data_IF_298114028277
#
_entry.id   IF_298114028277
#
_cell.length_a   1.000
_cell.length_b   1.000
_cell.length_c   1.000
_cell.angle_alpha   90.00
_cell.angle_beta   90.00
_cell.angle_gamma   90.00
#
_symmetry.space_group_name_H-M   'P 1'
#
loop_
_entity.id
_entity.type
_entity.pdbx_description
1 polymer ?
#
# COMPACT_ATOMS: atom_id res chain seq x y z
N UNK A 1 -0.27 -19.12 9.39
CA UNK A 1 -1.09 -20.60 8.44
C UNK A 1 -1.82 -19.73 7.19
N UNK A 2 -1.36 -20.47 5.75
CA UNK A 2 -1.65 -19.84 4.58
C UNK A 2 -3.10 -20.68 4.89
N UNK A 3 -4.29 -19.83 4.20
CA UNK A 3 -5.43 -19.94 4.05
C UNK A 3 -5.86 -20.72 3.00
N UNK A 4 -6.19 -21.75 2.41
CA UNK A 4 -6.18 -21.89 1.14
C UNK A 4 -7.17 -21.53 0.31
N UNK A 5 -7.06 -20.52 -0.63
CA UNK A 5 -8.08 -20.06 -1.81
C UNK A 5 -8.57 -18.73 -1.34
N UNK A 6 -7.72 -18.07 -0.33
CA UNK A 6 -7.96 -16.66 0.54
C UNK A 6 -7.00 -15.90 0.71
N UNK A 7 -6.10 -16.82 1.41
CA UNK A 7 -5.01 -15.76 1.86
C UNK A 7 -3.81 -16.08 1.43
N UNK A 8 -2.79 -16.17 1.54
CA UNK A 8 -1.41 -16.42 1.18
C UNK A 8 -0.72 -15.95 2.54
N UNK A 9 0.80 -16.31 2.61
CA UNK A 9 1.42 -15.86 3.18
C UNK A 9 1.69 -14.16 2.60
N UNK A 10 2.85 -13.45 3.60
CA UNK A 10 2.89 -12.45 3.06
C UNK A 10 4.24 -11.90 2.01
N UNK A 11 3.33 -11.35 0.85
CA UNK A 11 4.16 -11.12 -0.14
C UNK A 11 3.27 -9.89 -1.30
N UNK A 12 4.40 -9.00 -1.49
CA UNK A 12 3.89 -7.61 -2.03
C UNK A 12 4.51 -7.30 -2.90
N UNK A 13 3.77 -6.87 -4.42
CA UNK A 13 4.84 -6.47 -4.99
C UNK A 13 4.70 -5.35 -5.79
N UNK A 14 5.65 -3.85 -6.11
CA UNK A 14 5.47 -2.83 -6.11
C UNK A 14 6.20 -3.22 -8.00
N UNK A 15 5.30 -3.04 -8.85
CA UNK A 15 5.89 -2.82 -10.17
C UNK A 15 6.13 -0.83 -10.81
N UNK A 16 7.45 -1.12 -10.86
CA UNK A 16 7.86 -0.06 -11.37
C UNK A 16 7.48 0.56 -12.95
N UNK A 17 7.41 1.92 -13.58
CA UNK A 17 7.53 2.39 -14.93
C UNK A 17 8.69 1.61 -15.71
N UNK A 18 9.76 1.62 -14.94
CA UNK A 18 10.76 0.84 -15.68
C UNK A 18 10.69 -0.55 -16.22
N UNK A 19 9.32 -1.31 -15.76
CA UNK A 19 9.25 -2.28 -15.40
C UNK A 19 10.27 -3.19 -15.09
N UNK A 20 10.71 -3.11 -14.03
CA UNK A 20 11.00 -3.60 -12.77
C UNK A 20 10.23 -3.79 -11.63
N UNK A 21 10.58 -4.94 -11.08
CA UNK A 21 9.69 -4.97 -9.75
C UNK A 21 10.75 -4.85 -8.68
N UNK A 22 9.59 -4.60 -7.49
CA UNK A 22 10.04 -4.62 -6.27
C UNK A 22 9.20 -5.56 -5.60
N UNK A 23 10.03 -6.86 -4.76
CA UNK A 23 9.00 -7.52 -4.10
C UNK A 23 8.77 -7.08 -2.34
N UNK A 24 8.27 -6.92 -1.50
CA UNK A 24 8.43 -6.71 -0.09
C UNK A 24 7.37 -7.87 0.57
N UNK A 25 8.68 -8.63 1.19
CA UNK A 25 8.12 -9.85 2.30
C UNK A 25 7.72 -11.02 0.53
N UNK A 26 8.44 -12.09 1.29
CA UNK A 26 8.34 -13.53 0.10
C UNK A 26 7.86 -14.90 1.17
N UNK A 27 6.88 -14.29 1.64
CA UNK A 27 6.63 -15.93 2.90
C UNK A 27 6.13 -17.08 1.73
N UNK A 28 6.39 -18.25 2.29
CA UNK A 28 5.85 -19.29 1.52
C UNK A 28 4.56 -19.54 0.25
N UNK A 29 5.17 -20.17 -0.94
CA UNK A 29 4.08 -19.94 -2.05
C UNK A 29 3.88 -18.47 -2.35
N UNK A 30 4.71 -17.59 -2.63
CA UNK A 30 4.91 -16.13 -2.97
C UNK A 30 5.20 -16.73 -4.49
N UNK A 31 6.03 -17.66 -4.91
CA UNK A 31 6.07 -18.12 -6.29
C UNK A 31 4.62 -18.25 -7.10
N UNK A 32 4.11 -19.17 -6.30
CA UNK A 32 2.78 -19.73 -6.94
C UNK A 32 1.61 -18.39 -7.27
N UNK A 33 1.67 -17.09 -5.81
CA UNK A 33 1.26 -16.57 -6.13
C UNK A 33 1.59 -15.62 -7.30
N UNK A 34 2.71 -15.29 -7.77
CA UNK A 34 3.43 -14.61 -8.82
C UNK A 34 2.82 -15.48 -10.07
N UNK A 35 2.64 -16.56 -10.77
CA UNK A 35 2.34 -17.34 -11.53
C UNK A 35 0.62 -17.12 -11.48
N UNK A 36 -0.19 -16.84 -10.77
CA UNK A 36 -1.33 -16.51 -11.14
C UNK A 36 -1.41 -15.05 -11.45
N UNK A 37 -0.67 -14.15 -11.01
CA UNK A 37 -0.81 -12.85 -11.14
C UNK A 37 -0.07 -12.01 -12.45
N UNK A 38 -0.20 -10.62 -12.80
CA UNK A 38 0.30 -10.07 -13.90
C UNK A 38 1.84 -10.09 -13.56
N UNK A 39 2.48 -9.83 -12.67
CA UNK A 39 3.89 -10.01 -11.95
C UNK A 39 4.46 -10.57 -12.60
N UNK A 40 5.52 -10.73 -13.14
CA UNK A 40 6.51 -11.85 -13.89
C UNK A 40 7.57 -11.57 -13.11
N UNK A 41 8.08 -12.73 -12.38
CA UNK A 41 9.19 -13.22 -11.37
C UNK A 41 10.17 -12.71 -12.39
N UNK A 42 11.01 -12.82 -13.15
CA UNK A 42 12.06 -12.07 -14.24
C UNK A 42 12.05 -10.58 -14.34
N UNK A 43 11.08 -10.12 -13.49
CA UNK A 43 10.95 -8.47 -13.72
C UNK A 43 11.69 -8.45 -11.98
N UNK A 44 11.65 -9.54 -11.27
CA UNK A 44 11.95 -9.05 -9.55
C UNK A 44 13.19 -8.53 -10.00
N UNK A 45 13.48 -7.48 -9.53
CA UNK A 45 15.41 -7.07 -9.15
C UNK A 45 15.39 -7.22 -7.70
N UNK A 46 14.45 -6.01 -6.93
CA UNK A 46 14.81 -6.34 -5.72
C UNK A 46 13.91 -6.76 -4.67
N UNK A 47 14.37 -7.32 -3.72
CA UNK A 47 13.84 -7.73 -2.66
C UNK A 47 13.41 -7.26 -1.34
N UNK A 48 12.84 -6.96 -0.72
CA UNK A 48 12.80 -6.16 0.67
C UNK A 48 11.86 -7.29 1.55
N UNK A 49 12.79 -7.73 2.89
CA UNK A 49 12.47 -9.08 3.67
C UNK A 49 12.21 -8.04 5.18
N UNK A 50 10.90 -7.50 5.39
CA UNK A 50 10.69 -6.88 6.74
C UNK A 50 10.99 -7.22 7.53
N UNK A 51 11.12 -8.87 8.21
CA UNK A 51 12.08 -9.46 9.23
C UNK A 51 12.00 -11.09 9.04
N UNK A 52 12.70 -12.23 9.96
CA UNK A 52 12.57 -13.24 9.34
C UNK A 52 11.77 -14.10 10.31
N UNK A 53 10.61 -13.51 10.42
CA UNK A 53 9.47 -14.86 10.55
C UNK A 53 9.10 -15.47 9.23
N UNK A 54 9.15 -17.00 9.14
CA UNK A 54 8.69 -17.53 8.43
C UNK A 54 7.42 -17.46 6.52
N UNK A 55 6.71 -16.70 7.50
CA UNK A 55 5.40 -15.98 6.66
C UNK A 55 5.83 -14.56 6.05
N UNK A 56 7.08 -14.22 6.16
CA UNK A 56 7.74 -13.43 5.25
C UNK A 56 8.58 -13.39 4.73
N UNK A 57 9.50 -14.44 5.11
CA UNK A 57 10.62 -14.91 4.05
C UNK A 57 10.84 -16.72 3.62
N UNK A 58 10.32 -17.61 4.30
CA UNK A 58 10.53 -18.81 3.26
C UNK A 58 9.91 -18.73 1.78
N UNK A 59 9.13 -18.42 1.18
CA UNK A 59 9.26 -18.72 -0.41
C UNK A 59 10.64 -18.17 -0.97
N UNK A 60 11.44 -17.43 -0.36
CA UNK A 60 12.45 -16.85 -1.20
C UNK A 60 13.27 -17.78 -1.61
N UNK A 61 13.33 -18.72 -1.60
CA UNK A 61 14.65 -20.19 -1.95
C UNK A 61 13.90 -20.82 -2.89
N UNK A 62 12.22 -20.86 -2.79
CA UNK A 62 12.00 -21.20 -4.13
C UNK A 62 11.76 -20.11 -5.05
N UNK A 63 11.19 -18.88 -4.78
CA UNK A 63 11.36 -18.08 -5.88
C UNK A 63 12.73 -17.82 -6.29
N UNK A 64 13.98 -17.78 -5.96
CA UNK A 64 15.13 -17.52 -6.90
C UNK A 64 15.54 -18.87 -7.14
N UNK A 65 15.00 -19.95 -6.88
CA UNK A 65 15.35 -20.93 -7.80
C UNK A 65 14.42 -20.90 -9.34
N UNK A 66 13.21 -20.20 -8.99
CA UNK A 66 12.68 -20.19 -10.67
C UNK A 66 12.97 -19.41 -10.96
N UNK A 67 13.04 -17.89 -10.59
CA UNK A 67 14.09 -17.08 -11.25
C UNK A 67 15.37 -17.53 -12.11
N UNK A 68 16.36 -18.22 -11.82
CA UNK A 68 17.52 -19.16 -12.15
C UNK A 68 17.33 -19.97 -13.12
N UNK A 69 16.06 -20.73 -13.18
CA UNK A 69 15.72 -20.99 -14.15
C UNK A 69 15.34 -20.60 -15.32
N UNK A 70 14.42 -19.36 -15.30
CA UNK A 70 14.31 -18.70 -16.23
C UNK A 70 15.49 -17.79 -17.09
N UNK A 71 16.78 -18.25 -16.50
CA UNK A 71 18.08 -18.05 -17.16
C UNK A 71 18.18 -16.22 -17.03
N UNK A 72 17.91 -15.78 -15.67
CA UNK A 72 18.47 -14.26 -15.27
C UNK A 72 19.70 -14.23 -15.08
N UNK A 73 20.65 -13.11 -16.03
CA UNK A 73 22.03 -12.91 -16.05
C UNK A 73 22.35 -11.65 -15.09
N UNK A 74 21.52 -10.61 -14.86
CA UNK A 74 21.46 -9.68 -14.16
C UNK A 74 21.63 -10.16 -12.33
N UNK A 75 22.47 -9.16 -11.42
CA UNK A 75 21.90 -8.97 -10.03
C UNK A 75 20.18 -9.37 -9.95
N UNK A 76 20.66 -9.83 -8.59
CA UNK A 76 19.09 -9.13 -7.64
C UNK A 76 19.63 -9.06 -6.52
N UNK A 77 18.94 -7.57 -5.90
CA UNK A 77 19.37 -6.94 -4.48
C UNK A 77 18.28 -8.23 -3.91
N UNK A 78 19.03 -7.96 -2.45
CA UNK A 78 17.91 -8.45 -1.14
C UNK A 78 18.05 -7.84 0.02
N UNK A 79 17.59 -7.40 0.48
CA UNK A 79 17.52 -6.15 1.80
C UNK A 79 16.64 -6.75 2.84
N UNK A 80 17.34 -6.88 3.53
CA UNK A 80 16.73 -7.04 5.31
C UNK A 80 17.37 -7.34 6.60
N UNK A 81 17.17 -8.01 7.52
CA UNK A 81 17.82 -8.18 8.65
C UNK A 81 19.21 -8.66 8.75
N UNK A 82 19.98 -8.54 9.81
CA UNK A 82 21.08 -9.22 9.68
C UNK A 82 20.63 -10.79 9.99
N UNK A 83 21.40 -11.65 9.41
CA UNK A 83 20.92 -13.03 8.94
C UNK A 83 20.33 -13.81 8.19
N UNK A 84 19.61 -12.75 7.68
CA UNK A 84 19.30 -13.22 6.43
C UNK A 84 20.07 -13.48 4.87
N UNK A 85 21.64 -13.01 5.17
CA UNK A 85 22.75 -13.40 3.81
C UNK A 85 22.68 -14.85 4.99
N UNK A 86 23.03 -15.15 5.98
CA UNK A 86 23.75 -16.35 6.59
C UNK A 86 21.93 -17.25 6.35
N UNK A 87 21.05 -17.20 6.59
CA UNK A 87 19.99 -17.44 5.69
C UNK A 87 20.01 -18.50 4.56
N UNK A 88 20.34 -17.29 3.94
CA UNK A 88 20.15 -17.72 2.26
C UNK A 88 21.33 -18.64 1.91
N UNK A 89 22.50 -18.29 2.64
CA UNK A 89 24.10 -18.73 1.85
C UNK A 89 23.40 -20.06 2.71
N UNK A 90 23.00 -20.38 4.13
CA UNK A 90 23.03 -21.68 4.50
C UNK A 90 22.25 -22.87 3.93
N UNK A 91 21.13 -22.51 3.38
CA UNK A 91 20.22 -22.98 2.34
C UNK A 91 20.40 -23.62 1.47
N UNK A 92 21.75 -22.88 0.64
CA UNK A 92 22.46 -22.99 -0.53
C UNK A 92 23.38 -24.10 -0.66
N UNK A 93 24.48 -23.80 0.14
CA UNK A 93 25.61 -23.94 0.38
C UNK A 93 25.03 -26.03 0.82
N UNK A 94 23.92 -26.01 1.75
CA UNK A 94 23.68 -27.51 2.21
C UNK A 94 22.98 -28.44 1.16
N UNK A 95 22.33 -27.62 -0.26
CA UNK A 95 21.41 -28.44 -1.10
C UNK A 95 22.24 -28.04 -2.22
N UNK A 96 23.50 -27.91 -2.15
CA UNK A 96 24.67 -28.12 -3.40
C UNK A 96 25.07 -27.64 -3.96
N UNK A 97 24.88 -25.79 -3.29
CA UNK A 97 25.42 -24.54 -3.96
C UNK A 97 24.67 -23.83 -4.60
N UNK A 98 25.03 -22.78 -5.02
CA UNK A 98 24.12 -21.55 -5.50
C UNK A 98 25.28 -21.57 -6.98
N UNK A 99 24.59 -21.96 -7.85
CA UNK A 99 24.94 -21.88 -9.64
C UNK A 99 24.17 -20.29 -10.46
N UNK A 100 23.33 -19.29 -10.08
CA UNK A 100 22.69 -19.17 -10.38
C UNK A 100 23.59 -17.52 -10.92
N UNK A 101 22.22 -16.42 -11.17
CA UNK A 101 22.63 -15.16 -11.07
C UNK A 101 23.38 -14.71 -10.10
N UNK A 102 24.23 -13.41 -10.29
CA UNK A 102 24.83 -12.48 -8.44
C UNK A 102 23.50 -12.26 -7.75
N UNK A 103 23.79 -12.89 -6.41
CA UNK A 103 22.72 -12.20 -5.58
C UNK A 103 23.13 -10.76 -4.82
N UNK A 104 23.28 -10.17 -4.01
CA UNK A 104 23.97 -8.94 -3.50
C UNK A 104 23.26 -8.72 -2.19
N UNK A 105 23.00 -9.63 -1.02
CA UNK A 105 22.20 -9.04 0.18
C UNK A 105 22.87 -8.33 1.09
N UNK A 106 21.80 -7.00 1.54
CA UNK A 106 22.78 -5.66 2.03
C UNK A 106 21.35 -6.08 3.45
N UNK A 107 22.06 -6.08 4.54
CA UNK A 107 21.63 -6.39 6.31
C UNK A 107 21.73 -5.05 6.57
N UNK A 108 20.44 -5.06 7.67
CA UNK A 108 20.04 -4.00 8.41
C UNK A 108 20.38 -4.28 9.85
N UNK A 109 21.06 -3.53 10.79
CA UNK A 109 21.07 -3.58 12.30
C UNK A 109 19.53 -2.87 12.43
N UNK A 110 18.70 -3.82 14.02
CA UNK A 110 18.08 -3.03 14.73
C UNK A 110 18.32 -2.00 15.05
N UNK A 111 17.22 -1.11 15.31
CA UNK A 111 17.69 0.76 15.84
C UNK A 111 17.89 1.56 14.88
N UNK A 112 18.40 1.19 14.21
CA UNK A 112 19.06 2.04 12.84
C UNK A 112 18.30 2.36 11.92
N UNK A 113 18.39 3.50 11.32
CA UNK A 113 18.15 3.91 10.27
C UNK A 113 18.70 4.15 9.02
N UNK A 114 18.14 3.58 7.63
CA UNK A 114 18.77 3.48 6.75
C UNK A 114 17.76 4.32 5.61
N UNK A 115 19.18 5.55 4.69
CA UNK A 115 18.52 5.73 3.46
C UNK A 115 19.57 4.81 2.63
N UNK A 116 18.68 4.37 1.10
CA UNK A 116 19.40 3.77 -0.03
C UNK A 116 18.51 4.32 -1.13
N UNK A 117 19.47 4.27 -1.83
CA UNK A 117 19.27 4.45 -3.53
C UNK A 117 19.23 3.12 -4.20
N UNK A 118 18.16 2.80 -5.30
CA UNK A 118 18.38 1.68 -5.61
C UNK A 118 19.14 1.45 -6.89
N UNK A 119 19.83 0.26 -6.64
CA UNK A 119 20.81 0.48 -8.28
C UNK A 119 20.32 0.10 -9.18
N UNK A 120 20.72 0.62 -10.35
CA UNK A 120 20.41 0.65 -11.66
C UNK A 120 20.65 -0.87 -12.17
N UNK A 121 19.51 -1.62 -12.67
CA UNK A 121 19.46 -3.14 -12.96
C UNK A 121 19.89 -3.06 -14.67
N UNK A 122 20.89 -3.45 -15.00
CA UNK A 122 21.14 -3.07 -16.47
C UNK A 122 20.57 -4.50 -17.51
N UNK A 123 19.49 -4.95 -17.55
CA UNK A 123 18.82 -5.84 -18.76
C UNK A 123 18.65 -4.53 -19.65
N UNK A 124 18.21 -5.75 -21.25
CA UNK A 124 18.36 -5.33 -22.42
C UNK A 124 16.11 -5.11 -22.23
N UNK A 125 15.95 -4.10 -22.09
CA UNK A 125 14.22 -3.71 -21.79
C UNK A 125 14.10 -2.56 -22.69
N UNK A 126 13.14 -2.55 -23.42
CA UNK A 126 12.59 -1.72 -24.57
C UNK A 126 12.09 -0.76 -23.54
N UNK A 127 12.60 -0.03 -22.70
CA UNK A 127 11.96 1.42 -22.46
C UNK A 127 13.08 2.10 -22.33
N UNK A 128 12.26 3.00 -23.38
CA UNK A 128 12.99 4.36 -23.65
C UNK A 128 13.38 5.24 -22.06
N UNK A 129 14.62 5.46 -22.11
CA UNK A 129 15.07 6.23 -21.00
C UNK A 129 14.07 7.34 -20.54
N UNK A 130 13.13 7.85 -21.19
CA UNK A 130 12.51 8.76 -20.42
C UNK A 130 11.81 8.19 -19.36
N UNK A 131 12.75 8.69 -17.68
CA UNK A 131 12.65 9.42 -16.71
C UNK A 131 11.49 8.65 -15.51
N UNK A 132 12.22 8.20 -15.11
CA UNK A 132 12.01 7.18 -13.98
C UNK A 132 13.44 8.07 -12.76
N UNK A 133 13.38 8.87 -12.30
CA UNK A 133 14.30 9.18 -11.27
C UNK A 133 15.24 8.24 -10.47
N UNK A 134 16.29 8.09 -9.84
CA UNK A 134 16.05 7.38 -8.67
C UNK A 134 14.88 6.92 -8.05
N UNK A 135 14.90 5.88 -7.15
CA UNK A 135 14.05 5.38 -6.39
C UNK A 135 14.68 5.50 -5.04
N UNK A 136 14.48 6.47 -3.93
CA UNK A 136 15.38 6.27 -2.65
C UNK A 136 14.46 5.69 -1.80
N UNK A 137 14.84 4.64 -0.72
CA UNK A 137 14.52 3.70 0.04
C UNK A 137 14.63 4.35 1.63
N UNK A 138 13.66 4.66 2.40
CA UNK A 138 13.80 4.90 3.74
C UNK A 138 13.78 3.33 4.73
N UNK A 139 14.68 3.00 5.31
CA UNK A 139 14.45 1.64 5.99
C UNK A 139 14.40 1.99 7.61
N UNK A 140 12.87 1.85 8.09
CA UNK A 140 12.91 2.19 9.45
C UNK A 140 12.27 1.43 10.62
N UNK A 141 13.49 1.30 11.72
CA UNK A 141 13.15 -0.09 12.30
C UNK A 141 12.11 -0.37 13.27
N UNK A 142 11.66 -1.11 13.55
CA UNK A 142 9.75 -1.04 13.70
C UNK A 142 9.81 -2.02 15.27
N UNK A 143 8.85 -1.58 15.89
CA UNK A 143 8.61 -2.84 17.07
C UNK A 143 7.64 -4.21 16.99
N UNK A 144 8.50 -5.02 16.73
CA UNK A 144 7.56 -6.22 16.38
C UNK A 144 8.65 -7.14 18.11
N UNK A 145 8.54 -8.54 17.24
CA UNK A 145 8.64 -9.62 18.48
C UNK A 145 10.29 -9.92 17.67
N UNK A 146 10.95 -9.45 16.66
CA UNK A 146 12.58 -9.84 16.49
C UNK A 146 12.40 -8.75 15.50
N UNK A 147 14.04 -8.28 15.12
CA UNK A 147 14.04 -7.30 14.77
C UNK A 147 13.83 -7.14 12.83
N UNK A 148 12.81 -5.65 13.39
CA UNK A 148 11.67 -5.72 12.10
C UNK A 148 12.10 -4.65 11.36
N UNK A 149 11.31 -4.41 10.45
CA UNK A 149 11.54 -3.03 9.30
C UNK A 149 10.57 -2.34 8.07
N UNK A 150 9.95 -1.32 8.23
CA UNK A 150 9.18 -0.70 7.61
C UNK A 150 10.02 0.15 6.23
N UNK A 151 9.60 0.29 4.93
CA UNK A 151 10.10 0.62 4.10
C UNK A 151 9.25 1.80 3.34
N UNK A 152 9.86 2.88 3.24
CA UNK A 152 9.01 3.91 2.32
C UNK A 152 9.95 4.57 1.05
N UNK A 153 9.62 3.62 -0.41
CA UNK A 153 10.07 4.22 -1.04
C UNK A 153 9.29 5.45 -1.79
N UNK A 154 10.49 6.19 -2.26
CA UNK A 154 10.23 7.09 -3.05
C UNK A 154 10.42 7.78 -4.08
N UNK A 155 9.81 7.54 -5.40
CA UNK A 155 10.22 8.06 -6.81
C UNK A 155 11.01 9.10 -6.62
N UNK A 156 12.19 9.51 -7.10
CA UNK A 156 12.32 11.16 -7.59
C UNK A 156 11.64 11.95 -8.61
N UNK A 157 11.46 13.36 -8.15
CA UNK A 157 10.43 14.29 -8.52
C UNK A 157 10.83 14.56 -10.34
N UNK A 158 10.41 14.44 -11.35
CA UNK A 158 10.28 14.60 -12.49
C UNK A 158 9.56 16.11 -12.83
N UNK A 159 11.02 16.71 -14.25
CA UNK A 159 10.57 18.00 -14.29
C UNK A 159 9.12 17.87 -15.34
N UNK A 160 8.38 18.77 -15.17
CA UNK A 160 6.80 18.90 -16.12
C UNK A 160 6.97 18.78 -17.65
N UNK A 161 6.66 18.98 -18.00
CA UNK A 161 5.83 18.87 -19.93
C UNK A 161 7.05 20.40 -19.97
N UNK A 162 7.87 20.13 -21.26
CA UNK A 162 8.18 21.34 -21.85
C UNK A 162 7.46 21.76 -22.95
N UNK A 163 7.18 22.74 -23.32
CA UNK A 163 6.60 23.52 -24.44
C UNK A 163 7.70 23.58 -25.33
N UNK A 164 8.15 22.76 -26.00
CA UNK A 164 8.97 23.02 -27.50
C UNK A 164 8.76 23.62 -28.39
N UNK A 165 7.42 24.25 -28.86
CA UNK A 165 7.10 25.19 -29.36
C UNK A 165 7.23 26.18 -29.08
N UNK A 166 6.69 26.74 -27.47
CA UNK A 166 7.27 28.09 -26.95
C UNK A 166 8.44 28.34 -27.17
N UNK A 167 9.61 27.45 -26.54
CA UNK A 167 11.21 27.16 -26.70
C UNK A 167 11.38 27.35 -27.80
N UNK A 168 11.37 27.03 -28.54
CA UNK A 168 11.36 26.96 -30.19
C UNK A 168 11.11 28.21 -30.86
N UNK A 169 9.94 28.89 -30.78
CA UNK A 169 9.75 30.42 -31.00
C UNK A 169 10.57 31.43 -30.55
N UNK A 170 11.27 31.17 -29.24
CA UNK A 170 11.90 31.97 -28.68
C UNK A 170 13.80 32.22 -29.32
N UNK A 171 13.76 30.99 -29.93
CA UNK A 171 15.09 30.74 -30.52
C UNK A 171 15.81 29.61 -30.02
N UNK A 172 15.47 28.53 -28.65
CA UNK A 172 15.82 27.24 -28.05
C UNK A 172 15.63 26.24 -29.03
N UNK A 173 16.75 25.73 -29.12
CA UNK A 173 17.07 24.31 -30.16
C UNK A 173 17.95 23.69 -29.44
N UNK A 174 17.57 22.34 -30.07
CA UNK A 174 18.52 20.77 -30.15
C UNK A 174 18.96 20.72 -28.51
N UNK A 175 20.18 20.82 -27.87
CA UNK A 175 20.62 20.97 -26.67
C UNK A 175 20.16 21.97 -25.89
N UNK A 176 19.72 22.93 -26.22
CA UNK A 176 18.69 23.89 -25.22
C UNK A 176 17.46 23.38 -24.53
N UNK A 177 16.94 22.65 -24.93
CA UNK A 177 15.41 22.51 -25.03
C UNK A 177 15.87 21.03 -24.04
N UNK A 178 16.97 20.62 -23.67
CA UNK A 178 17.19 19.70 -22.64
C UNK A 178 17.74 20.32 -21.47
N UNK A 179 18.37 21.06 -21.61
CA UNK A 179 18.69 22.70 -20.69
C UNK A 179 17.57 23.03 -19.70
N UNK A 180 16.98 23.77 -20.76
CA UNK A 180 15.37 23.92 -19.91
C UNK A 180 14.60 22.93 -19.54
N UNK A 181 14.67 21.89 -20.00
CA UNK A 181 13.58 20.74 -19.27
C UNK A 181 14.28 20.48 -17.89
N UNK A 182 15.62 20.25 -18.04
CA UNK A 182 16.38 19.97 -16.95
C UNK A 182 16.41 21.46 -15.41
N UNK A 183 15.68 22.06 -15.56
CA UNK A 183 15.49 23.29 -14.68
C UNK A 183 16.28 24.74 -15.39
N UNK A 184 17.62 24.61 -16.20
CA UNK A 184 18.31 25.25 -16.55
C UNK A 184 17.57 26.72 -17.36
N UNK A 185 18.23 27.87 -17.27
CA UNK A 185 17.96 29.23 -18.10
C UNK A 185 19.00 29.01 -19.37
N UNK A 186 18.19 29.50 -20.34
CA UNK A 186 19.43 29.13 -21.52
C UNK A 186 19.22 30.83 -22.21
N UNK A 187 20.21 30.64 -23.20
CA UNK A 187 20.77 32.45 -23.37
C UNK A 187 20.83 31.52 -25.04
N UNK A 188 19.70 32.50 -25.70
CA UNK A 188 19.95 32.09 -26.98
C UNK A 188 21.05 32.83 -28.26
N UNK A 189 20.89 32.48 -29.91
CA UNK A 189 22.27 32.79 -30.23
C UNK A 189 21.77 34.27 -30.50
N UNK A 190 20.70 34.70 -30.10
CA UNK A 190 20.12 36.15 -30.71
C UNK A 190 20.13 37.01 -29.38
N UNK A 191 20.97 36.03 -28.01
CA UNK A 191 20.98 36.90 -26.62
C UNK A 191 19.85 36.83 -26.15
N UNK A 192 18.97 36.44 -26.17
CA UNK A 192 17.50 36.60 -25.33
C UNK A 192 17.84 35.05 -24.06
N UNK A 193 17.11 35.66 -22.89
CA UNK A 193 17.55 34.60 -21.89
C UNK A 193 16.29 34.01 -22.31
N UNK A 194 16.20 32.96 -22.11
CA UNK A 194 14.99 32.01 -22.08
C UNK A 194 14.68 31.23 -20.66
N UNK A 195 13.66 31.79 -19.41
CA UNK A 195 13.98 30.86 -18.42
C UNK A 195 12.96 29.17 -18.03
N UNK A 196 13.58 28.55 -17.61
CA UNK A 196 13.26 27.17 -17.47
C UNK A 196 11.19 27.44 -17.22
N UNK A 197 11.24 28.05 -16.19
CA UNK A 197 9.80 28.35 -15.51
C UNK A 197 9.15 28.85 -16.55
N UNK A 198 9.40 29.35 -17.92
CA UNK A 198 8.28 29.88 -18.72
C UNK A 198 7.73 29.17 -19.72
N UNK A 199 8.69 27.97 -19.80
CA UNK A 199 8.48 26.95 -21.19
C UNK A 199 8.20 25.66 -20.47
N UNK A 200 8.87 25.30 -19.29
CA UNK A 200 8.65 23.64 -18.83
C UNK A 200 7.23 23.93 -17.54
N UNK A 201 6.25 23.44 -17.90
CA UNK A 201 5.40 23.12 -16.83
C UNK A 201 5.61 22.64 -15.20
N UNK A 202 5.31 22.82 -14.16
CA UNK A 202 5.35 22.62 -12.86
C UNK A 202 6.08 21.29 -12.71
N UNK A 203 7.29 21.04 -11.69
CA UNK A 203 7.46 19.70 -11.13
C UNK A 203 6.71 18.81 -10.66
N UNK A 204 6.81 17.52 -11.14
CA UNK A 204 5.82 16.45 -11.37
C UNK A 204 6.09 15.71 -9.61
N UNK A 205 5.58 16.09 -8.32
CA UNK A 205 6.14 15.31 -7.47
C UNK A 205 6.10 13.71 -7.78
N UNK A 206 7.35 12.97 -7.45
CA UNK A 206 7.83 11.60 -6.98
C UNK A 206 6.62 11.30 -6.09
N UNK A 207 6.19 9.97 -6.21
CA UNK A 207 5.24 9.07 -5.69
C UNK A 207 6.30 8.71 -4.18
N UNK A 208 5.06 8.41 -3.31
CA UNK A 208 5.65 7.63 -1.75
C UNK A 208 4.81 6.74 -1.65
N UNK A 209 5.61 5.18 -1.69
CA UNK A 209 4.43 4.80 -0.60
C UNK A 209 5.28 3.90 0.22
N UNK A 210 4.69 3.79 1.25
CA UNK A 210 4.90 3.08 2.59
C UNK A 210 4.83 1.48 3.02
N UNK A 211 5.25 0.70 3.09
CA UNK A 211 5.16 -0.50 3.82
C UNK A 211 5.40 -0.72 5.24
N UNK A 212 4.66 -0.83 6.19
CA UNK A 212 4.64 -1.19 7.54
C UNK A 212 3.75 -3.04 7.94
N UNK A 213 4.70 -3.65 7.51
CA UNK A 213 4.14 -4.87 7.87
C UNK A 213 4.04 -4.67 9.58
N UNK A 214 4.32 -6.36 10.12
CA UNK A 214 3.84 -7.03 11.46
C UNK A 214 5.11 -5.60 12.35
N UNK A 215 4.04 -5.03 13.09
CA UNK A 215 4.08 -4.10 14.23
C UNK A 215 3.74 -3.97 14.52
N UNK A 216 3.58 -3.62 16.50
CA UNK A 216 3.00 -2.87 17.68
C UNK A 216 3.34 -1.33 17.32
N UNK A 217 4.38 -0.53 16.90
CA UNK A 217 4.43 0.65 16.80
C UNK A 217 5.41 0.50 15.62
N UNK A 218 5.21 2.02 15.07
CA UNK A 218 6.15 2.26 13.81
C UNK A 218 6.32 3.49 13.76
N UNK A 219 6.35 4.51 15.57
CA UNK A 219 6.06 5.87 15.21
C UNK A 219 7.51 6.04 15.15
N UNK A 220 8.57 5.65 14.54
CA UNK A 220 10.23 5.81 14.16
C UNK A 220 10.17 5.94 12.77
N UNK A 221 9.03 5.67 11.93
CA UNK A 221 8.81 5.73 10.79
C UNK A 221 8.19 7.41 9.70
N UNK A 222 7.44 8.07 11.05
CA UNK A 222 6.59 8.70 11.07
C UNK A 222 7.03 9.97 10.19
N UNK A 223 8.31 10.32 10.52
CA UNK A 223 9.36 11.58 10.08
C UNK A 223 9.09 11.17 8.08
N UNK A 224 9.19 10.00 7.63
CA UNK A 224 9.30 9.53 6.65
C UNK A 224 8.08 9.37 5.86
N UNK A 225 7.28 9.38 6.62
CA UNK A 225 5.44 8.76 5.93
C UNK A 225 5.06 10.02 5.64
N UNK A 226 5.44 11.23 6.27
CA UNK A 226 4.39 11.99 5.60
C UNK A 226 3.93 12.42 4.41
N UNK A 227 2.66 12.76 4.10
CA UNK A 227 2.17 12.83 2.85
C UNK A 227 2.01 11.53 2.13
N UNK A 228 1.98 10.46 2.43
CA UNK A 228 2.53 9.31 1.51
C UNK A 228 1.43 8.65 0.62
N UNK A 229 1.73 8.34 -0.77
CA UNK A 229 0.19 8.35 -1.49
C UNK A 229 -0.03 7.17 -0.71
N UNK A 230 0.65 5.80 -0.61
CA UNK A 230 0.02 4.60 -0.28
C UNK A 230 0.34 4.74 1.33
N UNK A 231 -0.23 4.11 2.36
CA UNK A 231 0.43 3.28 3.19
C UNK A 231 -0.16 2.12 3.38
N UNK A 232 1.12 1.02 3.38
CA UNK A 232 0.45 -0.38 3.52
C UNK A 232 0.67 -0.66 4.79
N UNK A 233 -0.35 -1.04 5.96
CA UNK A 233 -0.19 -1.37 7.60
C UNK A 233 -0.88 -2.39 7.41
N UNK A 234 -0.25 -3.74 7.96
CA UNK A 234 -0.64 -4.40 8.85
C UNK A 234 -1.76 -4.37 9.81
N UNK A 235 -2.71 -5.71 9.96
CA UNK A 235 -3.87 -5.00 10.85
C UNK A 235 -4.65 -6.64 11.04
N UNK A 236 -3.32 -7.09 12.06
CA UNK A 236 -3.80 -8.04 12.71
C UNK A 236 -5.17 -8.48 13.18
N UNK A 237 -5.37 -7.56 13.86
CA UNK A 237 -6.36 -7.44 15.34
C UNK A 237 -7.33 -6.35 14.58
N UNK A 238 -8.89 -6.29 15.17
CA UNK A 238 -10.07 -5.60 15.66
C UNK A 238 -9.49 -4.60 16.92
N UNK A 239 -10.05 -3.12 17.52
CA UNK A 239 -9.73 -2.90 18.62
C UNK A 239 -10.14 -3.49 19.60
N UNK A 240 -10.86 -4.56 19.75
CA UNK A 240 -11.18 -4.92 21.06
C UNK A 240 -10.02 -6.28 21.54
N UNK A 241 -9.01 -6.41 20.53
CA UNK A 241 -7.82 -7.38 20.84
C UNK A 241 -7.14 -6.86 20.88
N UNK A 242 -6.88 -4.95 21.44
CA UNK A 242 -5.40 -4.47 21.50
C UNK A 242 -4.44 -4.69 22.17
N UNK A 243 -4.89 -5.40 23.45
CA UNK A 243 -3.61 -5.93 24.54
C UNK A 243 -3.12 -6.94 23.39
N UNK A 244 -3.91 -7.86 23.06
CA UNK A 244 -3.41 -9.22 22.03
C UNK A 244 -2.40 -8.66 21.01
N UNK A 245 -2.74 -7.56 20.41
CA UNK A 245 -2.25 -7.14 19.56
C UNK A 245 -0.67 -6.37 19.89
N UNK A 246 -0.62 -5.46 20.91
CA UNK A 246 0.65 -5.01 21.49
C UNK A 246 1.46 -6.25 21.86
N UNK A 247 0.90 -7.08 22.96
CA UNK A 247 1.74 -8.58 23.61
C UNK A 247 1.94 -9.19 22.48
N UNK A 248 2.12 -9.72 21.11
CA UNK A 248 2.19 -10.37 20.43
C UNK A 248 3.33 -9.49 18.89
N UNK A 249 3.54 -8.07 19.00
CA UNK A 249 4.03 -7.46 17.87
C UNK A 249 3.32 -6.94 17.02
N UNK A 250 2.01 -6.62 17.08
CA UNK A 250 0.94 -6.51 15.92
C UNK A 250 0.08 -5.17 16.24
N UNK A 251 -1.02 -4.93 15.32
CA UNK A 251 -1.62 -3.42 15.35
C UNK A 251 -3.00 -4.10 14.89
N UNK A 252 -3.50 -3.22 15.54
CA UNK A 252 -5.08 -3.24 15.24
C UNK A 252 -5.90 -2.40 14.17
N UNK A 253 -6.56 -2.74 13.07
CA UNK A 253 -7.43 -1.56 12.65
C UNK A 253 -7.27 -0.41 13.09
N UNK A 254 -7.85 0.14 14.88
CA UNK A 254 -7.58 0.96 14.67
C UNK A 254 -6.51 2.14 14.67
N UNK A 255 -5.46 1.45 15.52
CA UNK A 255 -3.78 1.80 15.24
C UNK A 255 -3.50 2.15 13.83
N UNK A 256 -3.46 1.17 12.80
CA UNK A 256 -3.39 1.37 11.80
C UNK A 256 -4.28 2.87 11.05
N UNK A 257 -5.73 3.01 11.55
CA UNK A 257 -6.09 4.18 10.93
C UNK A 257 -5.10 5.12 12.05
N UNK A 258 -5.05 5.22 13.01
CA UNK A 258 -4.00 6.43 13.82
C UNK A 258 -3.05 7.01 13.07
N UNK A 259 -2.05 5.50 12.37
CA UNK A 259 -1.22 5.94 11.97
C UNK A 259 -1.31 6.74 10.60
N UNK A 260 -2.16 6.26 9.75
CA UNK A 260 -2.53 6.95 8.21
C UNK A 260 -2.88 8.47 8.54
N UNK A 261 -3.68 8.57 10.00
CA UNK A 261 -3.94 10.37 9.84
C UNK A 261 -3.06 11.15 10.40
N UNK A 262 -1.98 10.07 11.37
CA UNK A 262 -0.40 11.30 11.86
C UNK A 262 -0.07 11.26 10.63
N UNK A 263 0.35 10.46 9.48
CA UNK A 263 1.19 10.98 8.33
C UNK A 263 0.61 11.37 7.28
N UNK A 264 -1.01 11.58 7.28
CA UNK A 264 -1.47 12.24 6.35
C UNK A 264 -1.81 11.36 4.81
N UNK A 265 -1.59 9.98 5.18
CA UNK A 265 -1.47 9.17 4.24
C UNK A 265 -2.80 10.18 2.93
N UNK A 266 -2.69 9.85 1.57
CA UNK A 266 -3.75 9.97 1.13
C UNK A 266 -4.61 8.83 0.56
N UNK A 267 -4.06 7.31 1.11
CA UNK A 267 -4.59 5.89 1.19
C UNK A 267 -3.94 5.15 1.75
N UNK A 268 -4.65 4.39 3.02
CA UNK A 268 -4.45 3.17 3.81
C UNK A 268 -4.37 1.87 3.06
N UNK A 269 -4.04 1.00 3.09
CA UNK A 269 -4.50 -0.62 2.14
C UNK A 269 -3.82 -1.51 3.61
N UNK A 270 -5.16 -1.80 4.42
CA UNK A 270 -4.56 -2.83 5.65
C UNK A 270 -4.68 -4.40 4.63
N UNK A 271 -3.44 -5.27 5.62
CA UNK A 271 -3.12 -6.33 5.04
C UNK A 271 -2.89 -7.29 6.53
N UNK A 272 -2.29 -8.32 6.65
CA UNK A 272 -2.24 -9.17 7.20
C UNK A 272 -2.81 -9.47 8.18
N UNK A 273 -3.80 -10.20 8.03
CA UNK A 273 -5.15 -10.65 8.36
C UNK A 273 -4.85 -12.24 9.22
N UNK A 274 -5.31 -11.90 11.13
CA UNK A 274 -5.84 -12.80 11.53
C UNK A 274 -6.68 -13.95 10.27
N UNK A 275 -6.00 -15.12 10.79
CA UNK A 275 -7.18 -16.25 9.88
C UNK A 275 -8.48 -16.35 10.30
N UNK A 276 -9.08 -15.84 12.32
CA UNK A 276 -9.85 -15.67 12.32
C UNK A 276 -10.40 -14.96 11.99
N UNK A 277 -10.79 -13.89 10.88
CA UNK A 277 -11.58 -13.37 10.65
C UNK A 277 -12.09 -13.99 8.87
N UNK A 278 -13.52 -13.93 9.03
CA UNK A 278 -14.15 -14.35 7.98
C UNK A 278 -14.06 -12.91 6.81
N UNK A 279 -14.20 -13.40 5.50
CA UNK A 279 -14.70 -12.84 4.21
C UNK A 279 -16.10 -12.45 4.70
N UNK A 280 -17.04 -11.62 3.85
CA UNK A 280 -18.83 -11.38 3.89
C UNK A 280 -18.51 -12.48 2.96
N UNK A 281 -18.20 -13.04 1.68
CA UNK A 281 -18.64 -13.89 0.88
C UNK A 281 -18.50 -15.25 1.81
N UNK A 282 -18.35 -15.74 2.71
CA UNK A 282 -18.18 -16.65 3.47
C UNK A 282 -19.63 -17.21 4.25
N UNK A 283 -20.25 -15.69 4.24
CA UNK A 283 -20.96 -16.28 5.74
C UNK A 283 -22.30 -16.32 4.73
N UNK A 284 -23.14 -17.93 4.78
CA UNK A 284 -24.46 -18.23 3.94
C UNK A 284 -25.63 -16.81 4.21
N UNK A 285 -26.14 -16.84 2.74
CA UNK A 285 -27.28 -15.74 3.01
C UNK A 285 -28.28 -16.34 4.23
N UNK A 286 -28.29 -16.81 4.60
CA UNK A 286 -29.06 -17.48 5.62
C UNK A 286 -28.99 -17.17 6.92
N UNK A 287 -27.71 -16.53 7.10
CA UNK A 287 -26.94 -16.34 8.76
C UNK A 287 -26.69 -14.63 9.06
N UNK A 288 -27.24 -14.33 7.58
CA UNK A 288 -27.23 -12.71 7.70
C UNK A 288 -28.70 -12.21 8.32
N UNK A 289 -29.03 -12.09 9.56
CA UNK A 289 -29.71 -11.65 10.02
C UNK A 289 -29.77 -10.57 10.46
N UNK A 290 -31.49 -9.62 10.20
CA UNK A 290 -30.68 -8.51 10.15
C UNK A 290 -30.39 -7.87 11.53
N UNK A 291 -29.38 -8.49 12.44
CA UNK A 291 -29.05 -8.13 13.56
C UNK A 291 -27.72 -7.77 13.51
N UNK A 292 -27.18 -8.02 12.63
CA UNK A 292 -25.99 -7.68 12.28
C UNK A 292 -25.28 -6.09 11.54
N UNK A 293 -27.01 -5.59 11.43
CA UNK A 293 -26.82 -3.81 10.58
C UNK A 293 -27.73 -3.33 11.70
N UNK A 294 -28.37 -3.50 12.78
CA UNK A 294 -28.57 -2.64 13.30
C UNK A 294 -28.00 -2.44 14.75
N UNK A 295 -27.31 -3.17 15.16
CA UNK A 295 -26.45 -2.58 16.15
C UNK A 295 -25.05 -1.98 16.46
N UNK A 296 -24.86 -1.42 15.34
CA UNK A 296 -23.86 -0.39 15.19
C UNK A 296 -23.73 0.97 15.81
N UNK A 297 -24.84 1.48 16.70
CA UNK A 297 -25.35 2.78 17.28
C UNK A 297 -24.76 2.68 18.81
N UNK A 298 -25.58 1.88 19.05
CA UNK A 298 -26.00 1.70 21.02
C UNK A 298 -25.23 0.78 21.53
N UNK A 299 -24.16 -0.02 21.76
CA UNK A 299 -23.95 -1.22 22.11
C UNK A 299 -22.43 -1.11 22.82
N UNK A 300 -21.36 -0.16 23.36
CA UNK A 300 -20.84 0.18 24.14
C UNK A 300 -20.69 1.32 25.48
N UNK A 301 -21.63 0.98 26.25
CA UNK A 301 -21.03 1.97 27.29
C UNK A 301 -21.53 0.66 28.72
N UNK A 302 -20.36 0.90 29.36
CA UNK A 302 -19.75 -0.32 29.91
C UNK A 302 -20.87 -0.66 31.63
N UNK A 303 -20.71 -1.46 32.07
CA UNK A 303 -20.21 -1.91 33.41
C UNK A 303 -19.80 -2.83 34.39
N UNK A 304 -18.68 -3.24 35.10
CA UNK A 304 -18.62 -4.38 36.27
C UNK A 304 -20.02 -4.79 37.03
N UNK A 305 -19.80 -5.61 37.61
CA UNK A 305 -20.32 -6.14 38.76
C UNK A 305 -20.11 -8.03 38.89
N UNK A 306 -19.39 -8.76 39.77
CA UNK A 306 -19.48 -9.91 39.99
C UNK A 306 -20.89 -9.93 40.33
N UNK A 307 -21.75 -11.66 40.02
CA UNK A 307 -22.36 -12.28 41.13
C UNK A 307 -22.64 -13.34 40.58
N UNK A 308 -22.50 -14.82 41.22
CA UNK A 308 -22.96 -15.84 40.84
C UNK A 308 -24.19 -16.30 40.96
N UNK A 309 -24.52 -17.30 40.14
CA UNK A 309 -25.71 -18.04 40.04
C UNK A 309 -26.09 -19.13 38.60
N UNK A 310 -26.24 -20.24 39.10
CA UNK A 310 -26.33 -21.11 38.29
C UNK A 310 -27.30 -21.30 36.69
N UNK A 311 -26.82 -22.22 35.60
CA UNK A 311 -27.81 -23.01 34.77
C UNK A 311 -28.80 -22.20 33.92
N UNK A 312 -28.01 -21.81 32.66
CA UNK A 312 -28.07 -22.60 30.83
C UNK A 312 -27.40 -21.83 30.14
N UNK A 313 -26.60 -22.06 29.30
CA UNK A 313 -25.39 -22.09 28.35
C UNK A 313 -26.60 -21.55 27.61
N UNK A 314 -27.67 -20.44 27.31
CA UNK A 314 -27.51 -20.13 25.62
C UNK A 314 -26.59 -19.92 24.97
N UNK A 315 -25.40 -20.43 24.90
CA UNK A 315 -24.19 -19.57 23.92
C UNK A 315 -24.82 -18.76 23.01
N UNK A 316 -24.68 -17.35 23.45
CA UNK A 316 -25.09 -16.27 22.96
C UNK A 316 -23.85 -16.12 21.61
N UNK A 317 -24.26 -16.22 20.11
CA UNK A 317 -23.61 -15.72 19.37
C UNK A 317 -22.77 -14.78 18.94
N UNK A 318 -21.36 -14.51 19.67
CA UNK A 318 -20.51 -13.33 19.63
C UNK A 318 -20.81 -13.18 17.79
N UNK A 319 -21.13 -11.91 17.71
CA UNK A 319 -20.91 -11.59 16.24
C UNK A 319 -19.40 -12.02 15.72
N UNK A 320 -19.49 -12.79 14.96
CA UNK A 320 -18.49 -12.97 13.96
C UNK A 320 -17.65 -11.82 13.53
N UNK A 321 -16.39 -11.17 13.74
CA UNK A 321 -15.76 -10.22 13.07
C UNK A 321 -14.60 -10.43 11.80
N UNK A 322 -15.45 -9.75 10.64
CA UNK A 322 -15.19 -9.77 9.55
C UNK A 322 -13.74 -8.70 9.05
N UNK A 323 -13.40 -9.30 7.69
CA UNK A 323 -12.48 -7.79 7.26
C UNK A 323 -13.10 -6.94 7.18
N UNK A 324 -13.93 -6.72 6.42
CA UNK A 324 -14.84 -5.16 6.24
C UNK A 324 -15.14 -4.50 7.34
N UNK A 325 -15.47 -5.41 8.25
CA UNK A 325 -15.19 -4.32 9.66
C UNK A 325 -14.51 -3.92 10.17
N UNK A 326 -12.61 -4.31 9.79
CA UNK A 326 -11.79 -3.89 10.21
C UNK A 326 -11.19 -2.75 8.97
N UNK A 327 -11.82 -2.90 8.26
CA UNK A 327 -11.90 -1.57 6.94
C UNK A 327 -12.70 -0.77 7.57
N UNK A 328 -13.53 -0.75 7.98
CA UNK A 328 -14.91 0.32 8.82
C UNK A 328 -14.06 1.31 10.12
N UNK A 329 -13.45 0.52 11.05
CA UNK A 329 -12.74 0.50 12.02
C UNK A 329 -11.32 1.42 11.86
N UNK A 330 -10.88 0.65 10.96
CA UNK A 330 -10.03 1.99 10.52
C UNK A 330 -10.21 2.88 9.89
N UNK A 331 -10.88 3.00 8.57
CA UNK A 331 -11.77 4.21 8.14
C UNK A 331 -12.30 5.44 9.25
N UNK A 332 -12.91 5.05 10.18
CA UNK A 332 -13.09 5.56 11.29
C UNK A 332 -12.13 6.75 12.14
N UNK A 333 -11.30 5.71 12.54
CA UNK A 333 -9.72 6.30 13.23
C UNK A 333 -9.08 6.87 12.17
N UNK A 334 -8.86 6.81 10.86
CA UNK A 334 -7.90 7.34 9.81
C UNK A 334 -8.82 9.02 9.20
N UNK A 335 -10.08 9.07 9.88
CA UNK A 335 -10.69 10.02 9.20
C UNK A 335 -11.75 11.31 10.93
N UNK A 336 -11.35 10.19 11.56
CA UNK A 336 -11.70 10.91 13.02
C UNK A 336 -10.81 12.41 13.36
N UNK A 337 -12.07 13.40 13.05
CA UNK A 337 -11.61 14.58 14.03
C UNK A 337 -10.74 15.60 12.58
N UNK A 338 -11.20 15.26 11.78
CA UNK A 338 -10.46 15.93 10.49
C UNK A 338 -11.34 17.10 9.42
N UNK A 339 -11.14 18.30 9.29
CA UNK A 339 -11.56 19.21 9.33
C UNK A 339 -12.58 19.46 8.50
N UNK A 340 -13.53 19.78 8.08
CA UNK A 340 -14.80 20.22 7.25
C UNK A 340 -13.43 20.44 5.78
N UNK A 341 -13.78 19.99 4.81
CA UNK A 341 -12.97 20.20 3.37
C UNK A 341 -11.48 19.93 3.07
N UNK A 342 -11.08 18.81 3.89
CA UNK A 342 -10.01 18.02 3.91
C UNK A 342 -10.26 17.13 3.24
N UNK A 343 -9.36 16.26 1.86
CA UNK A 343 -9.67 15.12 1.62
C UNK A 343 -9.67 13.90 2.63
N UNK A 344 -9.96 13.26 2.42
CA UNK A 344 -10.53 11.72 3.06
C UNK A 344 -9.54 10.85 3.16
N UNK A 345 -8.74 10.20 3.84
CA UNK A 345 -8.10 8.85 3.20
C UNK A 345 -8.75 7.95 3.32
N UNK A 346 -8.36 7.15 2.12
CA UNK A 346 -9.19 6.23 1.50
C UNK A 346 -8.50 5.07 2.23
N UNK A 347 -9.34 4.15 2.63
CA UNK A 347 -9.23 2.94 3.13
C UNK A 347 -9.41 1.51 2.49
N UNK A 348 -8.55 0.96 2.43
CA UNK A 348 -8.53 -0.33 0.94
C UNK A 348 -8.58 -1.48 2.32
N UNK A 349 -8.60 -2.90 1.28
CA UNK A 349 -8.40 -3.98 2.40
C UNK A 349 -7.31 -4.78 0.81
N UNK A 350 -6.25 -4.99 1.22
CA UNK A 350 -5.60 -6.08 0.27
C UNK A 350 -5.92 -7.31 0.12
N UNK A 351 -6.78 -7.81 -1.05
CA UNK A 351 -7.04 -9.00 -1.32
C UNK A 351 -5.75 -9.83 -2.10
N UNK A 352 -6.22 -11.00 -2.46
CA UNK A 352 -4.33 -11.82 -2.96
C UNK A 352 -4.25 -11.38 -4.55
N UNK A 353 -5.14 -10.57 -4.90
CA UNK A 353 -5.16 -9.71 -6.20
C UNK A 353 -5.36 -8.38 -6.76
N UNK A 354 -5.23 -7.47 -5.26
CA UNK A 354 -5.45 -6.27 -5.19
C UNK A 354 -4.44 -5.69 -6.00
N UNK A 355 -4.24 -4.99 -7.22
CA UNK A 355 -3.35 -4.17 -8.27
C UNK A 355 -3.56 -2.88 -8.30
N UNK A 356 -3.07 -1.97 -7.85
CA UNK A 356 -3.25 -0.95 -8.12
C UNK A 356 -2.80 -0.13 -8.56
N UNK A 357 -3.10 0.22 -9.93
CA UNK A 357 -2.48 1.21 -11.11
C UNK A 357 -2.17 2.78 -10.75
N UNK A 358 -1.12 3.11 -10.84
CA UNK A 358 -1.36 4.43 -11.00
C UNK A 358 -1.51 4.90 -12.49
N UNK A 359 -1.90 6.11 -12.94
CA UNK A 359 -2.92 6.78 -12.40
C UNK A 359 -4.50 7.11 -12.31
N UNK A 360 -4.76 6.13 -11.80
CA UNK A 360 -5.93 6.30 -10.99
C UNK A 360 -6.62 6.79 -9.59
N UNK A 361 -5.41 6.95 -9.11
CA UNK A 361 -5.77 7.45 -7.65
C UNK A 361 -7.58 8.41 -7.64
N UNK A 362 -7.37 9.01 -8.39
CA UNK A 362 -8.79 10.16 -8.40
C UNK A 362 -10.28 9.45 -8.87
N UNK A 363 -10.39 8.06 -9.27
CA UNK A 363 -11.12 7.62 -10.40
C UNK A 363 -11.39 6.07 -9.46
N UNK A 364 -11.29 5.82 -8.25
CA UNK A 364 -11.70 4.63 -7.53
C UNK A 364 -13.25 5.01 -7.55
N UNK A 365 -14.21 4.69 -8.00
CA UNK A 365 -15.66 4.65 -7.89
C UNK A 365 -15.88 4.43 -6.87
N UNK A 366 -16.49 5.18 -6.05
CA UNK A 366 -17.18 5.13 -5.06
C UNK A 366 -18.63 4.26 -4.36
N UNK A 367 -18.56 3.19 -3.82
CA UNK A 367 -19.72 2.82 -2.95
C UNK A 367 -19.91 3.25 -1.85
N UNK A 368 -20.70 4.83 -1.56
CA UNK A 368 -20.98 5.75 -1.26
C UNK A 368 -22.08 4.54 0.16
N UNK A 369 -21.47 3.49 0.77
CA UNK A 369 -22.24 2.76 1.75
C UNK A 369 -22.58 3.60 3.10
N UNK A 370 -21.71 4.91 3.09
CA UNK A 370 -21.92 5.39 4.83
C UNK A 370 -23.20 6.79 4.73
N UNK A 371 -24.21 6.45 3.50
CA UNK A 371 -24.90 7.34 3.30
C UNK A 371 -26.66 6.41 3.61
N UNK A 372 -27.17 6.31 4.95
CA UNK A 372 -28.37 6.32 5.25
C UNK A 372 -28.55 6.14 6.74
N UNK A 373 -28.43 7.21 7.03
CA UNK A 373 -29.80 7.31 8.28
C UNK A 373 -30.14 8.67 8.05
N UNK A 374 -31.76 9.29 7.47
CA UNK A 374 -32.23 10.50 7.23
C UNK A 374 -32.78 10.43 8.75
N UNK A 375 -32.11 11.36 9.56
CA UNK A 375 -33.29 11.55 10.73
C UNK A 375 -34.17 12.61 10.40
N UNK A 376 -35.54 12.26 11.24
CA UNK A 376 -36.77 12.89 10.46
C UNK A 376 -37.38 14.38 11.00
N UNK A 377 -36.98 15.25 10.33
CA UNK A 377 -37.81 16.38 10.22
C UNK A 377 -38.60 16.47 9.31
N UNK A 378 -40.15 16.54 9.09
CA UNK A 378 -41.05 17.41 8.19
C UNK A 378 -40.78 18.68 8.28
N UNK A 379 -41.25 19.76 7.38
CA UNK A 379 -42.65 20.26 7.90
C UNK A 379 -43.47 19.70 6.54
N UNK A 380 -44.88 20.39 6.28
CA UNK A 380 -46.13 20.44 5.58
C UNK A 380 -45.96 20.33 4.08
N UNK A 381 -46.80 19.40 3.43
CA UNK A 381 -47.15 20.19 2.58
C UNK A 381 -48.11 21.25 1.99
N UNK A 382 -47.59 21.99 0.82
CA UNK A 382 -48.93 22.89 0.15
C UNK A 382 -48.69 22.33 -1.29
N UNK A 383 -49.76 21.86 -2.12
CA UNK A 383 -50.53 21.55 -3.42
C UNK A 383 -51.03 22.34 -4.39
N UNK A 384 -50.85 21.62 -5.42
CA UNK A 384 -51.72 21.87 -6.68
C UNK A 384 -50.83 23.03 -7.60
N UNK A 385 -50.99 23.08 -8.76
CA UNK A 385 -52.09 22.72 -10.03
C UNK A 385 -51.04 22.26 -11.48
N UNK A 386 -51.89 21.25 -11.74
CA UNK A 386 -51.36 20.64 -13.31
C UNK A 386 -51.87 21.98 -14.22
N UNK A 387 -51.17 21.45 -15.55
CA UNK A 387 -51.58 22.23 -16.51
C UNK A 387 -50.60 21.51 -17.79
N UNK A 388 -50.71 20.10 -18.74
CA UNK A 388 -51.29 20.32 -20.22
C UNK A 388 -51.33 21.74 -20.65
N UNK A 389 -50.13 21.57 -22.01
CA UNK A 389 -50.48 20.36 -22.90
C UNK A 389 -50.08 21.26 -24.09
N UNK A 390 -49.39 20.32 -24.83
CA UNK A 390 -48.97 20.22 -26.54
C UNK A 390 -48.14 21.12 -26.97
N UNK A 391 -47.38 21.27 -28.19
CA UNK A 391 -47.21 20.44 -29.11
C UNK A 391 -46.30 21.34 -30.16
N UNK A 392 -45.58 20.15 -30.84
CA UNK A 392 -44.60 21.13 -32.51
C UNK A 392 -43.63 22.03 -32.64
N UNK A 393 -42.41 22.06 -32.84
CA UNK A 393 -42.44 22.15 -34.01
C UNK A 393 -40.19 21.16 -34.19
N UNK A 394 -40.59 20.58 -35.77
CA UNK A 394 -39.30 20.23 -36.11
C UNK A 394 -38.32 21.36 -37.01
N UNK A 395 -37.27 21.64 -37.39
CA UNK A 395 -36.33 21.62 -38.28
C UNK A 395 -34.92 21.59 -37.40
#
# INVERSE_FOLDING_TARGET
MPQPDKRNHSGLAIQLFSGSSILVDCGEGTEIQLMKSSVRMSRIDYIFITHLHGDHCYGVFGLLHSICQGGRPSPLYIYGPVGLKRMIDTVFEVSGGWHGFPIVVTEFTENEHYELSLPYVPYLRECPQETLGPITVNVCPMKHRIPTFGYVFTEADRPGALDAAAASKRGAHGPMLGFLKAGEDVRTPSGEVICSSDVVAPTIPGRKIAVMQDTSDCTTALGHLNGCDLLIHECTFHKGLTEKALSTGHSTAEMAGKVARMCQAKILCLTHFSPRYLHDSEIPPSRVSNALLDRDADAFSGDSDETSASTRSVRGSASRVTVEMLQREACHSANHGRADGTASIQVLIAEDFLSLEGPKFDQLNYRDDCRSNPCPRKPAKVPKRKAQLRDTFSS
#
